data_IF_162177904029
#
_entry.id   IF_162177904029
#
_cell.length_a   1.000
_cell.length_b   1.000
_cell.length_c   1.000
_cell.angle_alpha   90.00
_cell.angle_beta   90.00
_cell.angle_gamma   90.00
#
_symmetry.space_group_name_H-M   'P 1'
#
loop_
_entity.id
_entity.type
_entity.pdbx_description
1 polymer ?
#
# COMPACT_ATOMS: atom_id res chain seq x y z
N UNK A 1 12.21 -3.55 24.83
CA UNK A 1 13.48 -4.00 25.37
C UNK A 1 13.52 -3.61 27.08
N UNK A 2 12.78 -2.91 27.41
CA UNK A 2 12.79 -3.03 29.17
C UNK A 2 12.27 -4.24 29.67
N UNK A 3 11.81 -5.20 29.45
CA UNK A 3 11.54 -6.55 29.90
C UNK A 3 12.54 -7.70 29.50
N UNK A 4 13.96 -7.01 28.58
CA UNK A 4 14.70 -7.66 28.38
C UNK A 4 16.41 -7.31 29.18
N UNK A 5 15.66 -5.84 29.67
CA UNK A 5 16.87 -5.83 31.07
C UNK A 5 16.90 -6.83 32.17
N UNK A 6 15.12 -6.95 32.49
CA UNK A 6 15.22 -8.09 33.64
C UNK A 6 16.17 -9.32 33.62
N UNK A 7 16.42 -9.49 32.41
CA UNK A 7 17.10 -11.62 32.06
C UNK A 7 18.57 -11.13 32.38
N UNK A 8 18.65 -11.90 32.42
CA UNK A 8 20.89 -12.16 32.58
C UNK A 8 20.64 -12.43 30.76
N UNK A 9 21.73 -11.87 30.39
CA UNK A 9 22.39 -11.73 29.06
C UNK A 9 21.05 -10.51 28.37
N UNK A 10 20.23 -10.10 29.08
CA UNK A 10 19.55 -9.66 28.19
C UNK A 10 19.83 -7.97 26.92
N UNK A 11 21.25 -7.62 27.12
CA UNK A 11 21.76 -7.18 25.87
C UNK A 11 21.25 -8.29 24.91
N UNK A 12 22.09 -9.26 24.73
CA UNK A 12 22.35 -10.00 24.31
C UNK A 12 20.75 -10.74 23.35
N UNK A 13 20.19 -11.04 24.19
CA UNK A 13 18.43 -11.11 23.41
C UNK A 13 17.92 -9.97 23.02
N UNK A 14 18.23 -8.69 23.60
CA UNK A 14 17.52 -7.57 23.06
C UNK A 14 18.28 -7.71 21.84
N UNK A 15 19.90 -7.76 21.54
CA UNK A 15 20.50 -7.89 19.92
C UNK A 15 19.87 -9.06 18.79
N UNK A 16 19.14 -9.93 19.12
CA UNK A 16 19.07 -10.53 18.33
C UNK A 16 17.65 -10.41 18.27
N UNK A 17 16.31 -9.85 19.20
CA UNK A 17 15.41 -9.59 19.08
C UNK A 17 14.90 -8.27 17.60
N UNK A 18 15.98 -7.26 18.08
CA UNK A 18 15.93 -6.31 16.90
C UNK A 18 16.86 -6.74 15.54
N UNK A 19 17.89 -7.19 15.35
CA UNK A 19 18.10 -8.27 14.48
C UNK A 19 17.50 -8.61 13.70
N UNK A 20 16.38 -9.66 14.53
CA UNK A 20 15.22 -10.11 13.65
C UNK A 20 13.98 -9.62 13.38
N UNK A 21 14.00 -7.86 13.90
CA UNK A 21 13.20 -7.25 12.97
C UNK A 21 13.43 -6.51 12.11
N UNK A 22 15.23 -6.36 12.09
CA UNK A 22 16.00 -5.77 11.08
C UNK A 22 15.45 -6.58 9.78
N UNK A 23 15.55 -7.84 9.90
CA UNK A 23 15.88 -9.22 8.70
C UNK A 23 13.91 -8.59 8.18
N UNK A 24 13.32 -8.85 9.01
CA UNK A 24 12.16 -9.14 8.53
C UNK A 24 11.54 -7.01 7.80
N UNK A 25 12.28 -6.84 8.04
CA UNK A 25 11.89 -5.00 7.77
C UNK A 25 12.45 -5.22 6.64
N UNK A 26 13.53 -5.76 6.69
CA UNK A 26 13.88 -5.76 4.81
C UNK A 26 13.32 -6.25 4.22
N UNK A 27 12.93 -7.71 4.48
CA UNK A 27 11.96 -8.44 3.48
C UNK A 27 11.20 -7.88 2.92
N UNK A 28 10.24 -7.21 3.96
CA UNK A 28 8.96 -6.52 3.44
C UNK A 28 9.16 -5.39 2.70
N UNK A 29 10.46 -4.75 3.06
CA UNK A 29 10.39 -3.46 2.13
C UNK A 29 10.59 -3.54 0.59
N UNK A 30 11.36 -4.52 0.33
CA UNK A 30 11.49 -5.02 -0.86
C UNK A 30 10.70 -5.86 -1.79
N UNK A 31 9.37 -6.64 -1.17
CA UNK A 31 8.31 -6.71 -1.26
C UNK A 31 7.65 -5.63 -1.66
N UNK A 32 7.69 -5.00 -1.12
CA UNK A 32 6.38 -3.36 -1.44
C UNK A 32 6.84 -2.65 -2.31
N UNK A 33 8.28 -2.24 -2.72
CA UNK A 33 9.14 -1.65 -3.89
C UNK A 33 8.83 -2.34 -5.19
N UNK A 34 8.87 -3.60 -5.17
CA UNK A 34 8.95 -4.56 -6.66
C UNK A 34 7.57 -4.04 -7.45
N UNK A 35 6.86 -3.64 -6.69
CA UNK A 35 5.70 -3.69 -7.59
C UNK A 35 5.89 -2.01 -8.44
N UNK A 36 6.47 -1.39 -7.54
CA UNK A 36 6.57 0.34 -8.56
C UNK A 36 7.59 -0.09 -9.17
N UNK A 37 8.91 -0.70 -8.90
CA UNK A 37 10.16 -0.92 -10.40
C UNK A 37 9.19 -1.60 -11.48
N UNK A 38 8.65 -2.64 -11.09
CA UNK A 38 7.75 -3.23 -12.25
C UNK A 38 7.03 -2.36 -13.07
N UNK A 39 6.22 -1.40 -12.22
CA UNK A 39 5.43 -0.26 -12.90
C UNK A 39 6.60 0.56 -13.90
N UNK A 40 7.41 1.25 -13.29
CA UNK A 40 8.69 1.55 -14.07
C UNK A 40 9.09 1.02 -15.25
N UNK A 41 9.39 -0.55 -15.35
CA UNK A 41 10.14 -1.40 -16.06
C UNK A 41 9.25 -1.49 -17.44
N UNK A 42 8.28 -2.10 -17.11
CA UNK A 42 6.66 -2.45 -18.00
C UNK A 42 5.59 -1.32 -18.73
N UNK A 43 5.54 -0.35 -17.43
CA UNK A 43 4.79 0.72 -17.99
C UNK A 43 5.44 2.23 -18.25
N UNK A 44 6.91 2.47 -18.31
CA UNK A 44 7.66 3.41 -18.16
C UNK A 44 8.68 3.25 -19.28
N UNK A 45 8.66 2.14 -19.85
CA UNK A 45 9.96 0.97 -20.23
C UNK A 45 11.52 1.17 -20.09
N UNK A 46 11.16 1.64 -18.70
CA UNK A 46 12.96 1.88 -18.42
C UNK A 46 13.38 0.48 -17.42
N UNK A 47 15.19 1.43 -17.99
CA UNK A 47 15.86 0.02 -17.82
C UNK A 47 16.14 -0.10 -15.97
N UNK A 48 16.31 -1.23 -15.53
CA UNK A 48 15.72 -1.87 -14.16
C UNK A 48 16.70 -0.91 -13.20
N UNK A 49 17.74 -0.93 -13.82
CA UNK A 49 19.14 0.37 -12.79
C UNK A 49 18.35 1.37 -12.49
N UNK A 50 17.86 2.13 -13.78
CA UNK A 50 17.00 3.72 -13.52
C UNK A 50 15.78 3.33 -13.08
N UNK A 51 14.78 2.54 -13.14
CA UNK A 51 13.88 2.48 -12.39
C UNK A 51 13.97 1.81 -10.46
N UNK A 52 15.01 1.25 -9.93
CA UNK A 52 15.49 0.94 -9.05
C UNK A 52 15.86 2.36 -8.41
N UNK A 53 16.68 3.14 -9.20
CA UNK A 53 17.17 4.55 -8.68
C UNK A 53 16.27 5.51 -8.66
N UNK A 54 15.47 5.60 -9.14
CA UNK A 54 14.36 6.63 -9.09
C UNK A 54 13.48 6.37 -8.07
N UNK A 55 12.93 4.93 -8.41
CA UNK A 55 12.03 4.57 -6.91
C UNK A 55 12.75 4.90 -5.51
N UNK A 56 14.22 4.96 -5.95
CA UNK A 56 15.14 5.01 -4.49
C UNK A 56 15.33 6.68 -3.92
N UNK A 57 14.95 7.22 -5.28
CA UNK A 57 15.15 8.78 -5.25
C UNK A 57 14.02 9.46 -4.25
N UNK A 58 12.67 8.99 -5.00
CA UNK A 58 11.32 9.04 -4.58
C UNK A 58 11.28 8.70 -3.03
N UNK A 59 12.10 7.39 -2.79
CA UNK A 59 11.63 6.48 -1.28
C UNK A 59 12.25 7.61 -0.03
N UNK A 60 13.73 8.25 -0.47
CA UNK A 60 14.64 9.23 0.21
C UNK A 60 14.12 10.39 0.38
N UNK A 61 13.42 10.74 -0.78
CA UNK A 61 12.46 11.53 -0.50
C UNK A 61 11.48 12.06 0.97
N UNK A 62 10.81 10.96 0.28
CA UNK A 62 9.55 10.53 1.37
C UNK A 62 10.21 10.14 3.03
N UNK A 63 10.70 9.65 2.64
CA UNK A 63 11.68 9.05 4.09
C UNK A 63 12.35 10.27 4.48
N UNK A 64 12.82 10.94 4.04
CA UNK A 64 13.67 12.34 4.52
C UNK A 64 12.21 13.44 4.85
N UNK A 65 11.04 13.88 4.52
CA UNK A 65 9.93 14.18 4.50
C UNK A 65 9.45 13.55 5.99
N UNK A 66 9.42 12.45 6.56
CA UNK A 66 8.76 12.13 7.81
C UNK A 66 9.63 12.05 9.08
N UNK A 67 10.95 11.74 8.18
CA UNK A 67 11.70 12.16 9.22
C UNK A 67 12.23 13.88 9.57
N UNK A 68 11.48 14.81 9.00
CA UNK A 68 11.91 15.86 9.63
C UNK A 68 10.39 16.29 10.07
N UNK A 69 9.39 15.71 9.84
CA UNK A 69 8.19 16.08 10.43
C UNK A 69 7.95 15.07 11.50
N UNK A 70 8.90 14.30 12.23
CA UNK A 70 8.84 13.50 13.09
C UNK A 70 8.97 13.70 14.68
N UNK A 71 8.94 15.34 14.80
CA UNK A 71 8.51 15.68 16.03
C UNK A 71 7.11 14.85 16.71
N UNK A 72 7.25 14.45 17.70
CA UNK A 72 6.55 13.46 18.46
C UNK A 72 5.50 12.77 17.59
N UNK A 73 6.92 11.82 16.52
CA UNK A 73 6.03 10.61 15.57
C UNK A 73 4.83 10.85 14.98
N UNK A 74 4.39 12.32 14.84
CA UNK A 74 2.98 12.80 14.46
C UNK A 74 3.19 12.78 12.46
N UNK A 75 3.86 13.12 12.42
CA UNK A 75 4.64 12.71 10.46
C UNK A 75 4.46 11.37 10.09
N UNK A 76 5.12 10.74 10.95
CA UNK A 76 4.99 8.77 11.04
C UNK A 76 3.45 8.70 11.06
N UNK A 77 2.60 8.79 12.31
CA UNK A 77 1.32 8.31 12.43
C UNK A 77 0.74 9.03 10.73
N UNK A 78 0.58 10.08 10.54
CA UNK A 78 -0.38 10.60 10.25
C UNK A 78 -0.04 10.12 8.25
N UNK A 79 1.22 9.61 7.84
CA UNK A 79 1.40 9.26 7.00
C UNK A 79 1.11 7.73 6.74
N UNK A 80 1.42 7.24 8.12
CA UNK A 80 0.99 5.53 7.91
C UNK A 80 -1.07 5.12 7.96
N UNK A 81 -1.35 6.49 8.81
CA UNK A 81 -3.15 6.48 8.83
C UNK A 81 -3.28 6.55 7.20
N UNK A 82 -2.99 7.61 6.45
CA UNK A 82 -3.17 7.91 4.87
C UNK A 82 -3.04 7.11 4.13
N UNK A 83 -2.10 6.06 3.90
CA UNK A 83 -1.46 5.49 2.91
C UNK A 83 -1.66 3.27 3.67
N UNK A 84 -1.12 3.45 5.11
CA UNK A 84 -0.80 2.45 4.95
C UNK A 84 -2.52 2.07 5.59
N UNK A 85 -3.24 2.56 6.38
CA UNK A 85 -4.69 2.12 6.71
C UNK A 85 -5.22 2.53 5.94
N UNK A 86 -5.87 4.16 5.47
CA UNK A 86 -7.17 4.76 4.47
C UNK A 86 -6.83 4.27 3.03
N UNK A 87 -6.00 4.28 2.62
CA UNK A 87 -5.46 3.98 0.91
C UNK A 87 -5.52 3.02 0.74
N UNK A 88 -5.26 1.61 1.51
CA UNK A 88 -5.23 0.46 1.44
C UNK A 88 -5.99 -0.22 1.59
N UNK A 89 -7.21 0.25 2.36
CA UNK A 89 -8.38 -0.34 2.53
C UNK A 89 -8.96 0.07 1.55
N UNK A 90 -9.35 1.38 0.69
CA UNK A 90 -9.82 1.81 -0.30
C UNK A 90 -9.66 1.44 -1.61
N UNK A 91 -8.55 0.52 -1.64
CA UNK A 91 -8.20 0.25 -2.76
C UNK A 91 -8.72 -1.56 -2.45
N UNK A 92 -8.34 -1.92 -1.96
CA UNK A 92 -9.07 -3.29 -1.52
C UNK A 92 -10.63 -3.36 -1.64
N UNK A 93 -11.08 -2.25 -1.24
CA UNK A 93 -12.59 -2.27 -1.14
C UNK A 93 -13.15 -2.30 -2.98
N UNK A 94 -12.16 -1.24 -3.64
CA UNK A 94 -12.22 -1.24 -4.83
C UNK A 94 -11.83 -2.53 -5.97
N UNK A 95 -10.67 -2.97 -5.37
CA UNK A 95 -10.22 -4.12 -5.86
C UNK A 95 -11.19 -5.41 -5.95
N UNK A 96 -11.73 -6.02 -4.51
CA UNK A 96 -13.07 -6.70 -4.06
C UNK A 96 -14.10 -6.36 -5.21
N UNK A 97 -14.76 -5.49 -4.93
CA UNK A 97 -15.87 -4.48 -5.80
C UNK A 97 -15.80 -4.97 -7.51
N UNK A 98 -14.65 -4.61 -7.82
CA UNK A 98 -14.12 -5.00 -9.70
C UNK A 98 -13.81 -6.00 -9.57
N UNK A 99 -13.10 -7.01 -8.54
CA UNK A 99 -13.47 -8.34 -8.59
C UNK A 99 -14.12 -9.30 -9.10
N UNK A 100 -15.21 -8.51 -7.93
CA UNK A 100 -16.21 -9.83 -7.63
C UNK A 100 -17.09 -9.38 -8.36
N UNK A 101 -17.72 -8.06 -9.43
CA UNK A 101 -19.21 -8.02 -10.01
C UNK A 101 -18.21 -7.57 -11.58
N UNK A 102 -17.17 -6.92 -11.77
CA UNK A 102 -17.13 -6.42 -13.00
C UNK A 102 -16.42 -7.90 -13.72
N UNK A 103 -15.10 -8.29 -13.22
CA UNK A 103 -14.31 -9.48 -13.77
C UNK A 103 -15.41 -11.13 -13.68
N UNK A 104 -16.20 -10.68 -12.13
CA UNK A 104 -17.03 -12.54 -12.08
C UNK A 104 -16.21 -12.70 -10.83
N UNK A 105 -16.87 -13.04 -9.57
CA UNK A 105 -16.20 -13.86 -8.70
C UNK A 105 -15.78 -15.26 -8.50
N UNK A 106 -16.80 -16.27 -9.83
CA UNK A 106 -16.71 -17.42 -10.67
C UNK A 106 -15.76 -17.25 -11.63
N UNK A 107 -15.60 -16.61 -12.09
CA UNK A 107 -14.59 -16.13 -13.37
C UNK A 107 -12.75 -16.24 -12.56
N UNK A 108 -12.74 -15.51 -11.90
CA UNK A 108 -11.73 -15.51 -10.71
C UNK A 108 -11.20 -16.37 -9.49
N UNK A 109 -12.43 -17.59 -9.54
CA UNK A 109 -12.65 -18.65 -8.68
C UNK A 109 -11.32 -19.81 -10.03
N UNK A 110 -12.21 -19.71 -11.22
CA UNK A 110 -12.08 -20.60 -12.11
C UNK A 110 -10.22 -20.16 -12.19
N UNK A 111 -9.85 -19.01 -12.81
CA UNK A 111 -9.04 -18.35 -12.86
C UNK A 111 -7.93 -18.68 -12.08
N UNK A 112 -8.04 -18.55 -11.13
CA UNK A 112 -7.26 -19.07 -9.84
C UNK A 112 -7.25 -20.55 -9.57
N UNK A 113 -8.16 -21.51 -9.78
CA UNK A 113 -8.06 -22.68 -9.65
C UNK A 113 -6.96 -23.28 -11.05
N UNK A 114 -6.83 -22.41 -12.21
CA UNK A 114 -5.99 -22.71 -13.54
C UNK A 114 -4.81 -23.39 -12.81
N UNK A 115 -3.93 -24.37 -13.16
CA UNK A 115 -2.64 -24.16 -12.41
C UNK A 115 -2.51 -24.74 -11.20
N UNK A 116 -3.60 -24.70 -10.14
CA UNK A 116 -3.93 -24.70 -8.93
C UNK A 116 -2.93 -26.13 -8.42
N UNK A 117 -2.32 -26.52 -7.45
CA UNK A 117 -2.16 -27.48 -6.62
C UNK A 117 -3.42 -28.04 -6.03
N UNK A 118 -3.96 -27.27 -5.53
CA UNK A 118 -5.45 -26.90 -4.42
C UNK A 118 -6.61 -26.73 -5.01
N UNK A 119 -7.86 -27.25 -5.32
CA UNK A 119 -8.78 -26.75 -5.99
C UNK A 119 -9.82 -25.46 -4.89
N UNK A 120 -9.99 -24.33 -5.15
CA UNK A 120 -10.13 -23.53 -4.46
C UNK A 120 -11.94 -23.88 -4.49
N UNK A 121 -12.96 -24.18 -3.17
CA UNK A 121 -14.24 -24.57 -3.61
C UNK A 121 -15.37 -23.74 -4.13
N UNK A 122 -16.04 -23.96 -5.27
CA UNK A 122 -16.52 -22.95 -5.48
C UNK A 122 -17.57 -21.82 -4.53
N UNK A 123 -18.08 -21.94 -3.13
CA UNK A 123 -18.75 -21.06 -2.50
C UNK A 123 -17.66 -20.19 -1.86
N UNK A 124 -16.43 -20.09 -2.03
CA UNK A 124 -15.70 -19.13 -2.11
C UNK A 124 -16.13 -18.18 -2.84
N UNK A 125 -16.49 -18.27 -4.07
CA UNK A 125 -17.11 -17.53 -5.41
C UNK A 125 -18.10 -16.02 -4.74
N UNK A 126 -19.19 -17.22 -4.07
CA UNK A 126 -20.43 -16.31 -3.27
C UNK A 126 -19.55 -15.54 -2.17
N UNK A 127 -18.71 -15.52 -1.50
CA UNK A 127 -18.27 -15.41 -0.08
C UNK A 127 -17.73 -13.50 -1.31
N UNK A 128 -16.98 -13.79 -2.05
CA UNK A 128 -16.20 -12.98 -2.63
C UNK A 128 -16.99 -11.70 -2.92
N UNK A 129 -18.45 -12.55 -3.42
CA UNK A 129 -19.02 -11.77 -4.40
C UNK A 129 -20.21 -10.83 -3.47
N UNK A 130 -20.29 -11.35 -2.16
CA UNK A 130 -21.13 -10.79 -1.42
C UNK A 130 -20.69 -10.68 -0.03
N UNK A 131 -20.43 -11.54 0.90
CA UNK A 131 -19.41 -11.30 1.83
C UNK A 131 -18.56 -10.43 2.60
N UNK A 132 -17.82 -10.74 1.67
CA UNK A 132 -16.27 -9.17 1.51
C UNK A 132 -16.98 -7.77 0.89
N UNK A 133 -17.51 -7.76 0.05
CA UNK A 133 -17.78 -6.81 -0.30
C UNK A 133 -18.85 -5.49 0.86
N UNK A 134 -19.96 -6.63 1.36
CA UNK A 134 -20.74 -6.02 2.24
C UNK A 134 -20.18 -5.78 3.95
N UNK A 135 -18.57 -6.68 3.94
CA UNK A 135 -18.34 -6.23 5.22
C UNK A 135 -17.19 -4.95 5.32
N UNK A 136 -16.73 -5.05 3.97
CA UNK A 136 -16.15 -3.50 3.58
C UNK A 136 -16.68 -2.62 3.33
N UNK A 137 -17.69 -2.42 3.28
CA UNK A 137 -18.64 -1.37 2.84
C UNK A 137 -19.23 -0.81 4.58
N UNK A 138 -19.67 -1.94 5.38
CA UNK A 138 -19.78 -2.03 6.69
C UNK A 138 -18.94 -1.04 7.63
N UNK A 139 -17.44 -2.01 7.46
CA UNK A 139 -16.76 -1.29 8.33
C UNK A 139 -16.74 -0.24 7.81
N UNK A 140 -16.09 0.56 6.46
CA UNK A 140 -16.17 1.50 5.89
C UNK A 140 -17.11 2.98 6.91
N UNK A 141 -18.92 2.29 6.73
CA UNK A 141 -19.36 2.99 7.23
C UNK A 141 -19.04 3.13 8.61
N UNK A 142 -19.22 2.47 9.25
CA UNK A 142 -18.49 2.47 10.94
C UNK A 142 -17.16 3.53 11.07
N UNK A 143 -16.92 3.70 10.37
CA UNK A 143 -15.65 4.38 10.57
C UNK A 143 -15.23 6.11 10.19
N UNK A 144 -16.52 5.90 8.90
CA UNK A 144 -16.91 7.65 8.81
C UNK A 144 -17.68 7.81 9.68
N UNK A 145 -18.44 7.43 10.73
CA UNK A 145 -19.14 8.08 11.83
C UNK A 145 -18.92 7.97 12.72
N UNK A 146 -17.58 7.42 13.30
CA UNK A 146 -16.68 7.26 14.66
C UNK A 146 -15.81 7.72 14.28
N UNK A 147 -14.87 7.98 13.40
CA UNK A 147 -13.40 8.98 13.12
C UNK A 147 -13.06 10.03 12.28
N UNK A 148 -14.32 10.64 11.06
CA UNK A 148 -14.99 11.06 10.25
C UNK A 148 -14.28 12.93 10.52
N UNK A 149 -15.20 12.79 11.79
CA UNK A 149 -14.96 14.21 12.15
C UNK A 149 -14.03 14.91 13.43
N UNK A 150 -13.48 13.49 14.21
CA UNK A 150 -12.20 13.52 14.34
C UNK A 150 -11.31 14.23 13.28
N UNK A 151 -10.95 13.39 12.50
CA UNK A 151 -9.72 14.06 11.45
C UNK A 151 -10.15 14.96 11.10
N UNK A 152 -11.68 15.56 10.61
CA UNK A 152 -11.52 16.82 9.94
C UNK A 152 -10.90 17.71 10.99
N UNK A 153 -11.13 17.77 12.40
CA UNK A 153 -11.21 18.96 12.78
C UNK A 153 -9.48 18.80 13.40
N UNK A 154 -9.05 17.27 12.87
CA UNK A 154 -7.20 17.46 13.31
C UNK A 154 -6.63 17.68 12.55
N UNK A 155 -6.91 17.71 10.83
CA UNK A 155 -6.61 18.67 9.52
C UNK A 155 -6.51 20.41 9.68
N UNK A 156 -7.33 20.36 10.40
CA UNK A 156 -7.40 22.16 10.68
C UNK A 156 -6.87 22.62 11.38
N UNK A 157 -6.67 21.77 12.60
CA UNK A 157 -5.43 21.98 13.97
C UNK A 157 -4.22 22.40 13.54
N UNK A 158 -4.02 20.92 13.03
CA UNK A 158 -2.65 20.55 12.88
C UNK A 158 -1.61 20.91 11.67
N UNK A 159 -0.72 21.99 11.56
CA UNK A 159 -0.12 22.04 10.50
C UNK A 159 0.84 20.88 10.49
N UNK A 160 1.19 19.67 10.76
CA UNK A 160 1.86 18.48 10.34
C UNK A 160 0.84 17.46 9.81
N UNK A 161 0.05 17.56 9.82
CA UNK A 161 -1.16 16.88 9.16
C UNK A 161 -1.56 17.46 7.67
N UNK A 162 -1.96 19.15 7.78
CA UNK A 162 -1.81 19.40 6.75
C UNK A 162 -0.89 19.49 5.63
N UNK A 163 0.67 19.82 6.18
CA UNK A 163 1.80 19.30 5.28
C UNK A 163 1.89 17.88 4.97
N UNK A 164 1.47 16.77 5.68
CA UNK A 164 1.52 15.66 5.05
C UNK A 164 0.42 15.32 4.29
N UNK A 165 -1.11 15.79 4.73
CA UNK A 165 -2.05 15.37 3.22
C UNK A 165 -1.47 16.06 1.99
N UNK A 166 -0.75 17.35 1.76
CA UNK A 166 -0.57 18.06 0.78
C UNK A 166 0.95 17.48 -0.12
N UNK A 167 1.69 16.75 0.97
CA UNK A 167 2.69 16.34 -0.10
C UNK A 167 1.65 14.87 -0.37
N UNK A 168 1.59 14.25 -0.07
CA UNK A 168 0.54 13.15 0.11
C UNK A 168 -0.06 13.23 -1.52
N UNK A 169 -1.45 14.21 -1.69
CA UNK A 169 -1.73 14.48 -2.42
C UNK A 169 -0.65 14.95 -4.08
N UNK A 170 0.57 15.85 -3.89
CA UNK A 170 1.17 16.41 -4.65
C UNK A 170 1.95 14.74 -5.31
N UNK A 171 2.14 14.14 -4.40
CA UNK A 171 2.68 12.40 -4.61
C UNK A 171 1.78 12.01 -5.44
N UNK A 172 0.35 11.97 -5.53
CA UNK A 172 -0.35 11.18 -5.93
C UNK A 172 -0.78 11.37 -7.28
N UNK A 173 -0.66 13.13 -7.67
CA UNK A 173 -0.79 13.59 -8.81
C UNK A 173 0.21 13.40 -9.57
N UNK A 174 1.36 13.19 -8.86
CA UNK A 174 2.55 12.70 -9.77
C UNK A 174 2.91 11.46 -10.36
N UNK A 175 2.33 10.65 -9.46
CA UNK A 175 2.14 9.23 -9.69
C UNK A 175 0.71 9.24 -10.96
N UNK A 176 0.04 9.81 -10.83
CA UNK A 176 -1.28 9.99 -11.78
C UNK A 176 -0.16 10.44 -12.90
N UNK A 177 0.42 10.83 -13.03
CA UNK A 177 0.77 11.66 -14.40
C UNK A 177 1.74 10.64 -14.85
N UNK A 178 2.74 9.86 -13.95
CA UNK A 178 3.30 8.38 -14.68
C UNK A 178 2.40 7.88 -15.18
N UNK A 179 1.40 7.14 -14.15
CA UNK A 179 0.25 5.76 -14.40
C UNK A 179 -0.27 6.66 -16.48
N UNK A 180 -0.98 7.85 -16.07
CA UNK A 180 -1.36 8.65 -17.73
C UNK A 180 -0.07 8.18 -19.10
N UNK A 181 0.97 8.55 -18.74
CA UNK A 181 2.20 8.13 -19.45
C UNK A 181 2.08 7.21 -19.52
N UNK A 182 2.64 5.79 -18.73
CA UNK A 182 2.59 4.89 -19.07
C UNK A 182 1.41 4.45 -20.10
N UNK A 183 0.10 4.43 -19.51
CA UNK A 183 -0.96 3.97 -20.17
C UNK A 183 -1.08 4.63 -21.66
N UNK A 184 -0.55 5.77 -22.06
CA UNK A 184 -0.38 6.29 -23.49
C UNK A 184 0.24 5.33 -24.19
N UNK A 185 1.30 5.30 -23.38
CA UNK A 185 2.74 4.26 -24.30
C UNK A 185 2.27 2.73 -24.23
N UNK A 186 1.42 1.86 -23.07
CA UNK A 186 0.86 1.10 -23.61
C UNK A 186 -0.25 0.94 -25.00
N UNK A 187 -1.38 2.25 -24.86
CA UNK A 187 -2.31 2.25 -26.19
C UNK A 187 -1.40 2.37 -27.19
N UNK A 188 -0.10 2.74 -27.36
CA UNK A 188 0.62 2.64 -28.68
C UNK A 188 1.04 1.72 -29.10
N UNK A 189 1.99 0.89 -28.25
CA UNK A 189 2.90 -0.12 -28.56
C UNK A 189 1.74 -1.24 -29.01
N UNK A 190 0.17 -1.17 -28.18
CA UNK A 190 -1.05 -2.20 -28.22
C UNK A 190 -1.86 -1.93 -29.87
N UNK A 191 -1.55 -0.85 -30.45
CA UNK A 191 -1.64 -0.86 -31.59
C UNK A 191 -0.83 -0.71 -33.42
N UNK A 192 0.67 -1.17 -32.30
CA UNK A 192 1.69 -1.39 -33.15
C UNK A 192 1.48 -2.77 -33.61
N UNK A 193 1.10 -3.75 -32.26
CA UNK A 193 0.78 -5.00 -32.64
C UNK A 193 -0.25 -5.63 -33.32
N UNK A 194 -1.44 -4.50 -33.80
CA UNK A 194 -2.30 -5.21 -34.10
C UNK A 194 -1.91 -4.77 -35.78
#
# INVERSE_FOLDING_TARGET
PQVFQAMPLGHFFGFIWFFLLFLAAITSSLSMLQPAIAFFEEGLGMERKASVTFLGLITVLGTGFVAYFSHDNKGLDYMDFWVGTFAIYLLALLQVVVGAWVFGAEKAVDEANRGSLMKLPRWLAWIWRFVSPAFLIFVFVLWIQQKLEEKIDLFQSDVTMRLTVTFLVLLSVFFLILISTAMRRWQRQEKEDL
#
